data_IF_500182547406
#
_entry.id   IF_500182547406
#
_cell.length_a   1.000
_cell.length_b   1.000
_cell.length_c   1.000
_cell.angle_alpha   90.00
_cell.angle_beta   90.00
_cell.angle_gamma   90.00
#
_symmetry.space_group_name_H-M   'P 1'
#
loop_
_entity.id
_entity.type
_entity.pdbx_description
1 polymer ?
#
# COMPACT_ATOMS: atom_id res chain seq x y z
N UNK A 1 -1.28 45.07 5.90
CA UNK A 1 -2.75 43.74 6.09
C UNK A 1 -2.02 41.99 6.08
N UNK A 2 -0.72 42.25 5.73
CA UNK A 2 -0.25 40.87 5.87
C UNK A 2 0.48 39.96 6.63
N UNK A 3 0.97 40.40 7.80
CA UNK A 3 2.06 40.20 9.04
C UNK A 3 0.56 39.46 9.89
N UNK A 4 -0.42 40.10 10.04
CA UNK A 4 -1.37 39.20 11.20
C UNK A 4 -2.07 37.78 10.48
N UNK A 5 -1.95 37.36 9.34
CA UNK A 5 -2.43 36.37 8.57
C UNK A 5 -1.58 35.18 8.36
N UNK A 6 -0.22 36.04 8.41
CA UNK A 6 1.36 35.00 8.70
C UNK A 6 1.44 34.54 10.24
N UNK A 7 1.25 35.19 10.62
CA UNK A 7 1.09 35.14 12.46
C UNK A 7 0.71 33.81 13.02
N UNK A 8 -0.52 34.06 12.70
CA UNK A 8 -2.30 33.18 12.82
C UNK A 8 -1.64 32.00 12.47
N UNK A 9 -1.00 31.75 10.93
CA UNK A 9 -0.56 30.47 9.95
C UNK A 9 0.42 29.69 10.79
N UNK A 10 1.37 30.27 11.46
CA UNK A 10 2.26 29.96 11.95
C UNK A 10 2.03 29.19 13.37
N UNK A 11 1.56 30.07 13.88
CA UNK A 11 0.94 29.43 15.47
C UNK A 11 0.28 28.14 15.25
N UNK A 12 -0.74 28.45 14.77
CA UNK A 12 -1.61 26.96 14.21
C UNK A 12 -1.07 25.99 13.87
N UNK A 13 0.38 26.11 12.94
CA UNK A 13 1.02 25.09 12.52
C UNK A 13 1.78 24.23 13.54
N UNK A 14 2.56 25.45 14.64
CA UNK A 14 3.45 24.86 15.65
C UNK A 14 2.14 24.19 16.81
N UNK A 15 1.00 24.07 16.75
CA UNK A 15 0.19 24.06 17.47
C UNK A 15 -0.02 22.55 17.33
N UNK A 16 -0.74 22.10 15.99
CA UNK A 16 -0.90 21.22 14.96
C UNK A 16 0.35 20.43 15.17
N UNK A 17 1.83 20.61 15.02
CA UNK A 17 2.57 19.84 15.05
C UNK A 17 2.98 19.43 16.51
N UNK A 18 2.88 20.05 17.30
CA UNK A 18 3.08 19.42 18.87
C UNK A 18 2.17 18.87 19.40
N UNK A 19 1.13 18.97 18.86
CA UNK A 19 -0.42 18.29 19.13
C UNK A 19 -0.15 16.74 18.71
N UNK A 20 0.58 16.45 17.39
CA UNK A 20 0.99 15.54 16.81
C UNK A 20 2.25 14.40 17.04
N UNK A 21 3.23 15.52 17.48
CA UNK A 21 4.42 15.10 18.54
C UNK A 21 4.10 14.35 19.67
N UNK A 22 3.21 15.11 20.32
CA UNK A 22 2.68 14.64 21.72
C UNK A 22 1.77 13.51 21.80
N UNK A 23 0.76 12.89 20.28
CA UNK A 23 0.21 11.85 19.99
C UNK A 23 1.21 10.90 19.85
N UNK A 24 2.09 11.15 18.83
CA UNK A 24 2.71 10.52 18.57
C UNK A 24 4.10 9.66 19.65
N UNK A 25 4.33 10.47 20.46
CA UNK A 25 5.42 10.52 22.12
C UNK A 25 4.42 9.22 22.92
N UNK A 26 3.56 9.53 22.79
CA UNK A 26 2.23 9.05 23.81
C UNK A 26 1.80 7.42 22.98
N UNK A 27 1.86 7.11 21.82
CA UNK A 27 1.80 6.10 21.15
C UNK A 27 3.20 5.21 20.70
N UNK A 28 4.05 5.67 20.76
CA UNK A 28 5.72 4.79 21.18
C UNK A 28 5.44 4.38 22.20
N UNK A 29 5.32 5.29 23.56
CA UNK A 29 5.13 4.78 25.04
C UNK A 29 4.25 4.02 25.32
N UNK A 30 3.10 3.92 24.63
CA UNK A 30 2.13 2.75 24.72
C UNK A 30 2.97 1.41 24.14
N UNK A 31 3.43 1.44 22.57
CA UNK A 31 4.38 0.42 22.01
C UNK A 31 5.54 -0.02 22.40
N UNK A 32 6.13 0.47 23.51
CA UNK A 32 7.29 0.26 23.83
C UNK A 32 7.10 -0.32 25.49
N UNK A 33 6.15 0.31 26.14
CA UNK A 33 5.60 -0.25 27.66
C UNK A 33 4.61 -1.65 27.20
N UNK A 34 4.62 -1.93 25.89
CA UNK A 34 3.50 -2.79 25.65
C UNK A 34 1.91 -2.63 26.53
N UNK A 35 1.85 -1.64 26.80
CA UNK A 35 0.47 -0.94 27.43
C UNK A 35 -0.95 -1.42 26.37
N UNK A 36 -1.38 -2.43 26.79
CA UNK A 36 -2.89 -2.81 26.15
C UNK A 36 -3.99 -1.88 26.30
N UNK A 37 -3.77 -0.71 26.13
CA UNK A 37 -5.02 0.25 25.46
C UNK A 37 -5.61 0.03 24.60
N UNK A 38 -5.21 -0.59 23.41
CA UNK A 38 -5.96 -0.51 22.43
C UNK A 38 -6.60 -2.34 22.46
N UNK A 39 -6.08 -3.24 23.29
CA UNK A 39 -6.40 -4.68 23.28
C UNK A 39 -7.80 -4.81 24.56
N UNK A 40 -8.12 -3.65 25.24
CA UNK A 40 -8.86 -3.29 26.05
C UNK A 40 -10.26 -2.89 25.84
N UNK A 41 -10.05 -1.77 24.30
CA UNK A 41 -11.25 -1.63 23.81
C UNK A 41 -12.35 -2.48 23.41
N UNK A 42 -13.37 -1.92 23.82
CA UNK A 42 -14.84 -2.99 23.14
C UNK A 42 -14.70 -2.87 21.83
N UNK A 43 -15.09 -3.99 21.70
CA UNK A 43 -15.21 -4.29 19.79
C UNK A 43 -14.08 -4.25 19.34
N UNK A 44 -12.90 -3.81 19.84
CA UNK A 44 -11.67 -3.42 18.86
C UNK A 44 -10.87 -5.05 18.61
N UNK A 45 -10.98 -5.61 17.46
CA UNK A 45 -10.50 -6.49 16.66
C UNK A 45 -9.28 -6.79 16.11
N UNK A 46 -8.71 -5.96 16.56
CA UNK A 46 -6.87 -5.94 16.12
C UNK A 46 -6.17 -5.94 17.21
N UNK A 47 -5.80 -7.25 17.69
CA UNK A 47 -4.77 -7.57 18.74
C UNK A 47 -2.96 -7.32 18.11
N UNK A 48 -2.80 -6.32 19.18
CA UNK A 48 -0.63 -6.13 18.82
C UNK A 48 -0.27 -7.52 19.58
N UNK A 49 0.67 -7.94 17.94
CA UNK A 49 1.40 -8.93 18.40
C UNK A 49 3.08 -8.54 17.90
N UNK A 50 3.86 -8.84 19.23
CA UNK A 50 5.33 -8.81 18.80
C UNK A 50 6.00 -9.44 17.57
N UNK A 51 6.36 -9.10 16.59
CA UNK A 51 6.92 -9.87 15.22
C UNK A 51 8.01 -9.70 15.33
N UNK A 52 9.29 -10.29 15.50
CA UNK A 52 10.80 -10.27 15.22
C UNK A 52 10.67 -9.88 13.87
N UNK A 53 11.94 -8.75 14.24
CA UNK A 53 12.07 -8.05 12.83
C UNK A 53 13.80 -8.24 12.60
N UNK A 54 13.80 -8.76 11.40
CA UNK A 54 15.57 -8.58 10.75
C UNK A 54 16.05 -6.82 10.79
N UNK A 55 16.86 -6.58 11.69
CA UNK A 55 17.87 -5.18 11.81
C UNK A 55 17.88 -4.74 10.05
N UNK A 56 18.76 -5.79 9.13
CA UNK A 56 19.33 -5.27 8.02
C UNK A 56 18.00 -4.39 6.96
N UNK A 57 16.97 -5.47 7.36
CA UNK A 57 15.39 -4.73 6.34
C UNK A 57 15.11 -3.81 6.91
N UNK A 58 15.18 -3.39 8.06
CA UNK A 58 14.53 -1.93 8.45
C UNK A 58 15.79 -0.89 8.28
N UNK A 59 16.39 -1.18 8.31
CA UNK A 59 17.54 -0.01 8.12
C UNK A 59 17.66 -0.37 6.30
N UNK A 60 17.33 -1.19 5.34
CA UNK A 60 17.16 -0.67 4.12
C UNK A 60 16.18 0.26 3.73
N UNK A 61 15.07 -0.10 4.40
CA UNK A 61 13.87 0.70 4.72
C UNK A 61 13.82 2.30 5.18
N UNK A 62 14.74 2.44 5.82
CA UNK A 62 15.26 3.43 6.48
C UNK A 62 15.97 4.39 5.85
N UNK A 63 17.00 3.90 5.03
CA UNK A 63 17.85 4.19 3.82
C UNK A 63 17.41 4.67 2.82
N UNK A 64 16.19 3.71 2.18
CA UNK A 64 15.51 4.39 0.65
C UNK A 64 14.65 5.40 1.25
N UNK A 65 13.91 5.77 2.64
CA UNK A 65 13.42 6.43 2.93
C UNK A 65 14.10 8.19 3.08
N UNK A 66 15.37 7.66 3.55
CA UNK A 66 16.04 9.01 3.81
C UNK A 66 16.67 9.40 2.15
N UNK A 67 17.13 8.53 1.18
CA UNK A 67 17.02 8.99 0.09
C UNK A 67 15.85 9.57 -0.79
N UNK A 68 14.83 8.93 -0.51
CA UNK A 68 13.70 9.45 -1.30
C UNK A 68 13.41 11.15 -0.72
N UNK A 69 13.55 10.90 0.64
CA UNK A 69 13.52 12.71 1.24
C UNK A 69 14.37 13.83 0.28
N UNK A 70 15.91 13.41 0.32
CA UNK A 70 16.90 13.72 -0.27
C UNK A 70 16.46 13.91 -1.85
N UNK A 71 15.87 13.02 -2.67
CA UNK A 71 15.85 13.29 -3.91
C UNK A 71 14.23 14.24 -4.31
N UNK A 72 13.63 14.11 -3.13
CA UNK A 72 12.77 15.37 -2.83
C UNK A 72 13.03 16.65 -2.95
N UNK A 73 13.66 17.13 -2.34
CA UNK A 73 14.82 18.05 -2.35
C UNK A 73 15.57 18.59 -3.21
N UNK A 74 16.30 17.76 -3.89
CA UNK A 74 17.27 17.78 -4.91
C UNK A 74 15.93 18.95 -6.41
N UNK A 75 17.72 19.34 -7.29
CA UNK A 75 17.05 20.00 -8.47
C UNK A 75 16.83 19.09 -9.82
N UNK A 76 16.69 17.54 -8.92
CA UNK A 76 16.88 16.89 -10.25
C UNK A 76 15.28 17.02 -11.32
N UNK A 77 14.81 16.91 -12.33
CA UNK A 77 14.19 16.76 -13.06
C UNK A 77 12.65 15.77 -12.42
N UNK A 78 11.47 16.52 -13.04
CA UNK A 78 10.40 15.54 -12.24
C UNK A 78 10.37 14.08 -12.58
N UNK A 79 10.42 13.68 -14.03
CA UNK A 79 10.29 12.39 -13.74
C UNK A 79 11.68 11.73 -13.34
N UNK A 80 12.81 12.28 -13.34
CA UNK A 80 13.51 11.55 -11.99
C UNK A 80 13.08 11.63 -10.87
N UNK A 81 12.30 12.50 -10.40
CA UNK A 81 12.05 12.83 -8.97
C UNK A 81 10.74 11.36 -8.68
N UNK A 82 9.38 11.48 -10.07
CA UNK A 82 8.73 10.60 -9.89
C UNK A 82 8.97 8.96 -9.96
N UNK A 83 9.68 8.58 -10.72
CA UNK A 83 10.48 7.28 -11.14
C UNK A 83 11.67 7.01 -9.54
N UNK A 84 12.00 7.54 -8.87
CA UNK A 84 12.69 7.28 -8.15
C UNK A 84 12.07 7.54 -6.52
N UNK A 85 11.19 7.97 -6.55
CA UNK A 85 9.92 7.61 -5.31
C UNK A 85 9.35 6.72 -5.54
N UNK A 86 9.07 6.02 -6.97
CA UNK A 86 8.29 4.72 -7.00
C UNK A 86 9.26 3.88 -6.35
N UNK A 87 10.61 3.90 -7.23
CA UNK A 87 11.28 3.00 -6.79
C UNK A 87 11.89 2.63 -5.32
N UNK A 88 12.12 3.30 -4.63
CA UNK A 88 12.59 4.00 -3.15
C UNK A 88 11.29 3.24 -2.72
N UNK A 89 10.25 3.88 -2.99
CA UNK A 89 8.84 3.07 -2.00
C UNK A 89 8.48 1.58 -2.32
N UNK A 90 8.65 1.12 -3.76
CA UNK A 90 8.77 -0.44 -3.59
C UNK A 90 9.89 -1.15 -2.73
N UNK A 91 10.91 -0.35 -2.83
CA UNK A 91 12.12 -1.24 -1.95
C UNK A 91 11.32 -1.13 -0.30
N UNK A 92 10.51 0.25 -0.11
CA UNK A 92 10.21 0.58 1.26
C UNK A 92 9.18 -1.25 1.78
N UNK A 93 8.67 -1.05 1.01
CA UNK A 93 7.50 -2.02 1.03
C UNK A 93 8.13 -3.42 0.61
N UNK A 94 8.84 -3.85 -0.43
CA UNK A 94 9.94 -5.28 0.01
C UNK A 94 10.47 -5.55 1.29
N UNK A 95 10.98 -4.18 1.83
CA UNK A 95 11.91 -4.01 3.32
C UNK A 95 10.80 -4.01 4.08
N UNK A 96 9.80 -4.29 4.45
CA UNK A 96 9.13 -4.24 5.65
C UNK A 96 8.29 -5.55 5.52
N UNK A 97 8.46 -5.81 4.12
CA UNK A 97 7.66 -8.05 4.00
C UNK A 97 9.25 -8.38 4.64
N UNK A 98 9.84 -8.61 3.92
CA UNK A 98 11.15 -8.77 4.39
C UNK A 98 11.75 -9.31 5.57
N UNK A 99 11.16 -8.14 6.19
CA UNK A 99 11.79 -7.79 7.58
C UNK A 99 11.61 -9.24 8.72
N UNK A 100 10.30 -9.50 7.98
CA UNK A 100 9.70 -10.75 9.04
C UNK A 100 10.32 -12.10 9.14
N UNK A 101 11.48 -12.19 8.34
CA UNK A 101 11.74 -13.44 7.46
C UNK A 101 11.73 -14.27 6.97
N UNK A 102 10.22 -14.25 6.39
CA UNK A 102 9.78 -14.99 5.47
C UNK A 102 10.30 -14.80 3.79
N UNK A 103 10.53 -13.64 3.32
CA UNK A 103 11.09 -13.36 2.34
C UNK A 103 10.13 -13.05 1.30
N UNK A 104 10.06 -13.12 0.02
CA UNK A 104 8.87 -13.76 -0.77
C UNK A 104 7.67 -14.07 -0.16
N UNK A 105 7.71 -14.82 0.19
CA UNK A 105 6.52 -16.07 1.10
C UNK A 105 5.96 -14.82 1.75
N UNK A 106 6.36 -14.55 2.25
CA UNK A 106 5.38 -12.95 3.20
C UNK A 106 4.26 -11.92 2.63
N UNK A 107 4.83 -11.93 1.60
CA UNK A 107 4.07 -11.05 0.26
C UNK A 107 3.01 -12.10 -0.32
N UNK A 108 3.40 -13.05 -0.78
CA UNK A 108 2.69 -14.33 -1.05
C UNK A 108 1.31 -14.93 -0.65
N UNK A 109 1.75 -15.12 0.77
CA UNK A 109 0.82 -15.36 1.87
C UNK A 109 -0.04 -14.33 1.99
N UNK A 110 -0.13 -13.34 1.78
CA UNK A 110 -1.28 -11.92 1.51
C UNK A 110 -2.27 -12.01 0.77
N UNK A 111 -1.59 -12.79 -0.52
CA UNK A 111 -2.68 -13.40 -2.49
C UNK A 111 -3.44 -14.66 -1.38
N UNK A 112 -2.65 -15.13 -0.76
CA UNK A 112 -3.12 -17.11 -1.08
C UNK A 112 -3.26 -17.30 0.27
N UNK A 113 -3.33 -16.58 1.83
CA UNK A 113 -3.51 -17.35 3.33
C UNK A 113 -4.17 -16.10 4.05
N UNK A 114 -4.52 -14.96 3.65
CA UNK A 114 -5.47 -14.08 4.40
C UNK A 114 -7.17 -14.50 3.80
N UNK A 115 -8.12 -13.32 3.92
CA UNK A 115 -9.28 -13.37 3.80
C UNK A 115 -9.85 -12.83 2.57
N UNK A 116 -8.63 -12.69 1.24
CA UNK A 116 -8.67 -12.54 -0.11
C UNK A 116 -8.08 -13.62 -0.82
N UNK A 117 -7.67 -14.62 -0.37
CA UNK A 117 -6.89 -15.95 -0.63
C UNK A 117 -8.38 -16.24 -1.66
N UNK A 118 -9.57 -15.68 -1.28
CA UNK A 118 -10.48 -16.67 -2.06
C UNK A 118 -10.66 -16.20 -3.78
N UNK A 119 -10.76 -14.45 -4.19
CA UNK A 119 -10.27 -13.95 -5.09
C UNK A 119 -9.18 -14.56 -5.72
N UNK A 120 -8.27 -15.53 -5.42
CA UNK A 120 -6.83 -15.82 -6.04
C UNK A 120 -7.88 -17.55 -6.44
N UNK A 121 -8.37 -18.19 -5.29
CA UNK A 121 -8.47 -19.18 -6.02
C UNK A 121 -9.63 -19.19 -6.76
N UNK A 122 -10.48 -18.17 -6.80
CA UNK A 122 -11.60 -18.15 -8.22
C UNK A 122 -10.56 -17.29 -9.33
N UNK A 123 -10.28 -16.62 -9.49
CA UNK A 123 -9.18 -16.14 -10.36
C UNK A 123 -8.54 -17.08 -11.41
N UNK A 124 -7.73 -18.17 -10.72
CA UNK A 124 -7.23 -19.29 -11.66
C UNK A 124 -8.23 -20.38 -12.00
N UNK A 125 -9.69 -19.98 -12.29
CA UNK A 125 -10.72 -20.83 -12.54
C UNK A 125 -10.76 -20.38 -13.52
N UNK A 126 -11.44 -21.47 -14.68
CA UNK A 126 -11.83 -21.04 -16.25
C UNK A 126 -12.79 -20.13 -16.54
N UNK A 127 -12.82 -18.73 -15.96
CA UNK A 127 -13.32 -17.69 -15.61
C UNK A 127 -12.89 -16.62 -16.52
N UNK A 128 -13.87 -16.38 -17.52
CA UNK A 128 -14.11 -15.05 -18.49
C UNK A 128 -14.39 -13.61 -17.70
N UNK A 129 -12.97 -12.58 -18.67
CA UNK A 129 -13.36 -11.15 -18.25
C UNK A 129 -14.66 -10.60 -18.36
N UNK A 130 -15.35 -11.18 -19.44
CA UNK A 130 -17.07 -10.96 -19.38
C UNK A 130 -17.84 -11.28 -18.29
N UNK A 131 -17.76 -12.85 -18.12
CA UNK A 131 -18.54 -13.22 -16.92
C UNK A 131 -18.45 -12.26 -15.55
N UNK A 132 -17.04 -11.99 -14.98
CA UNK A 132 -16.74 -11.33 -14.22
C UNK A 132 -17.36 -10.13 -14.10
N UNK A 133 -17.53 -8.89 -15.46
CA UNK A 133 -17.83 -7.78 -15.88
C UNK A 133 -19.59 -7.48 -15.63
N UNK A 134 -20.18 -8.60 -16.51
CA UNK A 134 -21.63 -8.58 -16.80
C UNK A 134 -22.17 -9.73 -16.10
N UNK A 135 -21.70 -10.81 -16.11
CA UNK A 135 -22.42 -11.92 -15.12
C UNK A 135 -21.95 -11.97 -13.66
N UNK A 136 -21.72 -10.95 -12.77
CA UNK A 136 -21.03 -11.32 -11.46
C UNK A 136 -21.81 -11.46 -10.28
N UNK A 137 -22.99 -11.38 -10.63
CA UNK A 137 -24.47 -12.05 -9.93
C UNK A 137 -24.34 -13.49 -10.09
N UNK A 138 -24.24 -13.59 -10.92
CA UNK A 138 -25.11 -15.42 -11.80
C UNK A 138 -23.45 -15.89 -11.01
N UNK A 139 -22.52 -15.65 -10.98
CA UNK A 139 -21.17 -15.96 -10.85
C UNK A 139 -21.47 -16.39 -9.24
N UNK A 140 -21.69 -15.23 -8.21
CA UNK A 140 -22.27 -15.44 -6.39
C UNK A 140 -22.94 -16.38 -6.65
N UNK A 141 -24.63 -16.51 -7.23
CA UNK A 141 -25.27 -17.40 -6.88
C UNK A 141 -25.31 -19.21 -6.89
N UNK A 142 -23.66 -19.45 -7.90
CA UNK A 142 -23.20 -20.90 -7.69
C UNK A 142 -22.51 -21.21 -6.19
N UNK A 143 -22.74 -21.78 -5.74
CA UNK A 143 -22.41 -21.71 -3.92
C UNK A 143 -20.94 -22.15 -3.88
N UNK A 144 -19.62 -21.71 -4.93
CA UNK A 144 -18.37 -21.56 -4.40
C UNK A 144 -17.63 -20.57 -3.84
N UNK A 145 -18.67 -19.53 -3.53
CA UNK A 145 -18.05 -18.30 -3.31
C UNK A 145 -18.47 -17.72 -1.96
N UNK A 146 -17.66 -17.95 -0.92
CA UNK A 146 -17.91 -17.24 0.51
C UNK A 146 -17.65 -15.79 0.79
N UNK A 147 -17.04 -15.55 0.72
CA UNK A 147 -16.67 -13.78 0.82
C UNK A 147 -16.68 -12.99 -0.14
N UNK A 148 -16.96 -13.50 -1.48
CA UNK A 148 -16.56 -12.75 -2.57
C UNK A 148 -18.24 -11.72 -2.65
N UNK A 149 -19.20 -12.27 -2.24
CA UNK A 149 -20.53 -11.33 -2.31
C UNK A 149 -20.55 -10.03 -1.57
N UNK A 150 -19.30 -9.90 -0.50
CA UNK A 150 -19.21 -8.59 0.15
C UNK A 150 -18.43 -7.62 -0.64
N UNK A 151 -17.56 -8.14 -1.87
CA UNK A 151 -17.10 -7.02 -2.51
C UNK A 151 -17.20 -6.59 -4.25
N UNK A 152 -17.27 -5.21 -4.65
CA UNK A 152 -17.40 -5.27 -5.68
C UNK A 152 -16.61 -6.02 -7.10
N UNK A 153 -17.52 -6.35 -8.23
CA UNK A 153 -16.57 -7.41 -9.26
C UNK A 153 -15.16 -6.79 -9.68
N UNK A 154 -14.79 -5.91 -9.73
CA UNK A 154 -13.68 -5.28 -9.92
C UNK A 154 -12.50 -5.67 -9.06
N UNK A 155 -12.63 -6.14 -7.71
CA UNK A 155 -11.34 -6.90 -7.06
C UNK A 155 -11.67 -8.11 -7.57
N UNK A 156 -12.63 -9.29 -7.72
CA UNK A 156 -11.88 -10.51 -8.78
C UNK A 156 -11.67 -10.37 -10.01
N UNK A 157 -12.21 -9.20 -10.85
CA UNK A 157 -11.44 -8.57 -12.22
C UNK A 157 -9.55 -8.74 -12.03
N UNK A 158 -9.76 -7.49 -11.51
CA UNK A 158 -7.95 -7.48 -10.56
C UNK A 158 -7.39 -8.78 -10.50
N UNK A 159 -7.90 -9.64 -9.87
CA UNK A 159 -6.85 -10.80 -9.70
C UNK A 159 -7.08 -11.90 -11.06
N UNK A 160 -8.54 -11.63 -12.02
CA UNK A 160 -8.26 -12.45 -13.03
C UNK A 160 -7.74 -11.91 -14.04
N UNK A 161 -7.57 -10.51 -14.36
CA UNK A 161 -6.17 -10.36 -14.99
C UNK A 161 -4.99 -10.36 -14.80
N UNK A 162 -4.83 -10.28 -12.97
CA UNK A 162 -3.40 -10.87 -12.62
C UNK A 162 -3.18 -11.76 -12.88
N UNK A 163 -3.86 -13.22 -13.07
CA UNK A 163 -3.67 -14.52 -13.05
C UNK A 163 -3.36 -14.42 -14.82
N UNK A 164 -3.84 -13.43 -15.68
CA UNK A 164 -3.50 -14.21 -17.07
C UNK A 164 -2.37 -13.09 -17.56
N UNK A 165 -2.23 -12.46 -16.56
CA UNK A 165 -0.82 -11.58 -16.94
C UNK A 165 0.61 -12.90 -16.54
N UNK A 166 -0.25 -13.55 -15.28
CA UNK A 166 1.22 -14.32 -14.76
C UNK A 166 1.09 -15.94 -16.05
N UNK A 167 0.49 -16.29 -15.81
CA UNK A 167 -0.27 -17.35 -17.14
C UNK A 167 1.00 -16.81 -18.57
N UNK A 168 0.49 -15.61 -19.10
CA UNK A 168 1.46 -15.58 -20.12
C UNK A 168 2.76 -14.98 -20.04
N UNK A 169 3.53 -14.96 -18.37
CA UNK A 169 4.88 -15.46 -18.66
C UNK A 169 5.47 -16.74 -17.85
N UNK A 170 4.23 -17.25 -17.02
CA UNK A 170 4.61 -18.52 -16.95
C UNK A 170 3.68 -19.20 -16.86
N UNK A 171 2.77 -20.13 -17.89
CA UNK A 171 2.11 -20.45 -18.75
C UNK A 171 2.11 -22.25 -17.73
N UNK A 172 0.94 -22.38 -16.93
CA UNK A 172 1.01 -23.50 -16.40
C UNK A 172 0.03 -24.40 -16.74
N UNK A 173 -0.65 -25.46 -16.74
CA UNK A 173 -1.97 -26.27 -16.66
C UNK A 173 -2.37 -26.98 -15.24
N UNK A 174 -1.69 -26.80 -14.60
CA UNK A 174 -1.82 -27.14 -12.80
C UNK A 174 -2.59 -26.15 -12.11
N UNK A 175 -3.35 -26.62 -11.56
CA UNK A 175 -4.27 -25.02 -10.48
C UNK A 175 -3.20 -24.59 -9.44
N UNK A 176 -2.58 -25.70 -8.92
CA UNK A 176 -1.89 -24.89 -7.44
C UNK A 176 -0.91 -24.51 -7.98
N UNK A 177 -0.24 -24.67 -9.25
CA UNK A 177 1.14 -23.98 -9.46
C UNK A 177 0.33 -22.68 -10.14
N UNK A 178 -0.60 -22.56 -11.28
CA UNK A 178 -1.24 -21.74 -11.60
C UNK A 178 -1.66 -20.68 -10.23
N UNK A 179 -2.06 -21.04 -9.23
CA UNK A 179 -2.16 -20.33 -8.14
C UNK A 179 -0.52 -19.29 -7.47
N UNK A 180 0.42 -20.13 -7.39
CA UNK A 180 1.71 -20.38 -7.04
C UNK A 180 2.11 -18.70 -7.91
N UNK A 181 1.86 -19.15 -8.73
CA UNK A 181 2.44 -18.44 -10.02
C UNK A 181 1.69 -16.88 -10.14
N UNK A 182 0.20 -16.93 -9.84
CA UNK A 182 -0.74 -15.58 -9.60
C UNK A 182 -0.34 -15.06 -8.69
N UNK A 183 0.17 -15.33 -7.36
CA UNK A 183 1.06 -15.02 -6.19
C UNK A 183 2.04 -14.67 -6.28
N UNK A 184 3.36 -15.37 -7.07
CA UNK A 184 4.33 -14.57 -7.26
C UNK A 184 4.44 -13.56 -7.93
N UNK A 185 3.22 -12.87 -8.94
CA UNK A 185 3.55 -12.12 -9.99
C UNK A 185 2.66 -10.76 -9.23
N UNK A 186 1.68 -11.02 -8.35
CA UNK A 186 1.04 -9.93 -7.58
C UNK A 186 2.25 -9.51 -6.41
N UNK A 187 3.13 -10.19 -5.82
CA UNK A 187 3.80 -10.07 -4.93
C UNK A 187 5.15 -9.26 -5.61
N UNK A 188 5.02 -9.50 -6.54
CA UNK A 188 6.18 -8.67 -7.77
C UNK A 188 5.30 -7.46 -8.13
N UNK A 189 4.05 -7.46 -9.10
CA UNK A 189 3.86 -6.32 -9.33
C UNK A 189 3.19 -5.35 -8.91
N UNK A 190 2.02 -5.62 -7.63
CA UNK A 190 1.08 -5.03 -6.88
C UNK A 190 1.88 -3.72 -6.33
N UNK A 191 2.67 -4.73 -5.86
CA UNK A 191 3.74 -3.27 -5.01
C UNK A 191 4.08 -1.81 -5.68
N UNK A 192 4.19 -2.12 -6.93
CA UNK A 192 4.61 -0.90 -8.38
C UNK A 192 2.72 -0.19 -8.82
N UNK A 193 2.37 -0.90 -9.38
CA UNK A 193 1.00 -0.66 -9.34
C UNK A 193 0.09 -0.14 -8.30
N UNK A 194 0.45 -0.11 -6.55
CA UNK A 194 0.00 0.87 -6.16
C UNK A 194 0.23 2.03 -5.74
N UNK A 195 2.03 2.64 -6.41
CA UNK A 195 2.17 3.78 -7.09
C UNK A 195 1.62 4.79 -8.09
N UNK A 196 0.96 3.62 -8.96
CA UNK A 196 0.02 4.40 -9.88
C UNK A 196 -0.88 5.33 -9.80
N UNK A 197 -1.77 5.07 -8.27
CA UNK A 197 -2.58 6.08 -7.90
C UNK A 197 -1.77 7.50 -7.59
N UNK A 198 -0.46 7.41 -7.93
CA UNK A 198 0.33 9.01 -7.20
C UNK A 198 -0.01 9.60 -8.74
N UNK A 199 -0.32 9.43 -9.78
CA UNK A 199 -0.42 9.93 -10.92
C UNK A 199 -1.75 10.42 -11.27
N UNK A 200 -2.65 10.49 -11.20
CA UNK A 200 -3.97 10.74 -10.79
C UNK A 200 -4.23 11.98 -9.68
N UNK A 201 -3.67 11.65 -8.31
CA UNK A 201 -3.10 12.57 -7.54
C UNK A 201 -2.32 13.87 -8.30
N UNK A 202 -1.06 13.85 -8.80
CA UNK A 202 -0.09 14.61 -9.21
C UNK A 202 -1.15 15.29 -10.41
N UNK A 203 -2.06 14.55 -10.73
CA UNK A 203 -2.71 15.53 -11.87
C UNK A 203 -3.94 16.61 -11.19
N UNK A 204 -4.61 15.87 -10.53
CA UNK A 204 -5.51 16.80 -9.19
C UNK A 204 -4.59 17.64 -8.91
N UNK A 205 -4.08 17.69 -8.04
CA UNK A 205 -3.09 18.83 -7.60
C UNK A 205 -2.33 19.58 -8.35
N UNK A 206 -1.94 19.39 -9.76
CA UNK A 206 -1.62 20.54 -10.51
C UNK A 206 -2.82 21.19 -10.90
N UNK A 207 -4.13 20.42 -11.09
CA UNK A 207 -5.36 21.11 -11.28
C UNK A 207 -5.98 22.39 -10.37
N UNK A 208 -6.00 21.80 -9.10
CA UNK A 208 -6.63 22.42 -7.90
C UNK A 208 -5.83 23.32 -7.42
N UNK A 209 -4.33 23.67 -7.67
CA UNK A 209 -3.56 24.55 -7.06
C UNK A 209 -3.15 25.51 -8.07
N UNK A 210 -2.60 26.45 -7.92
CA UNK A 210 -2.26 27.52 -8.79
C UNK A 210 -0.58 27.34 -8.83
N UNK A 211 -0.05 27.49 -10.03
CA UNK A 211 1.14 26.68 -10.68
C UNK A 211 2.36 27.17 -9.43
N UNK A 212 2.31 28.54 -9.56
CA UNK A 212 3.38 29.21 -8.61
C UNK A 212 3.30 28.96 -7.37
N UNK A 213 2.72 28.18 -6.18
CA UNK A 213 2.10 27.63 -5.39
C UNK A 213 3.07 26.13 -5.20
N UNK A 214 3.14 25.86 -6.34
CA UNK A 214 3.21 24.33 -6.38
C UNK A 214 4.72 23.87 -6.33
N UNK A 215 5.84 24.38 -7.10
CA UNK A 215 7.16 24.22 -7.06
C UNK A 215 7.56 24.15 -6.02
N UNK A 216 7.61 24.02 -4.73
CA UNK A 216 7.90 24.25 -3.55
C UNK A 216 7.66 23.70 -2.54
N UNK A 217 6.39 23.00 -2.55
CA UNK A 217 6.02 22.59 -1.10
C UNK A 217 5.34 21.01 -0.87
N UNK A 218 5.15 20.47 -2.12
CA UNK A 218 4.02 19.59 -2.28
C UNK A 218 4.52 18.10 -2.52
N UNK A 219 6.36 18.10 -3.26
CA UNK A 219 6.73 16.76 -3.25
C UNK A 219 7.05 15.56 -2.17
N UNK A 220 6.08 16.13 -0.54
CA UNK A 220 6.54 15.35 0.69
C UNK A 220 5.40 15.25 0.63
N UNK A 221 3.96 15.43 0.17
CA UNK A 221 2.65 14.79 0.51
C UNK A 221 2.61 13.65 -0.02
N UNK A 222 3.74 13.10 -1.59
CA UNK A 222 3.72 12.23 -2.28
C UNK A 222 4.34 10.89 -1.45
N UNK A 223 5.52 11.37 -0.89
CA UNK A 223 6.40 10.52 0.28
C UNK A 223 5.73 10.33 1.54
N UNK A 224 4.95 11.15 1.97
CA UNK A 224 3.95 11.13 3.13
C UNK A 224 2.93 10.48 3.01
N UNK A 225 2.25 10.21 1.77
CA UNK A 225 1.17 8.77 1.96
C UNK A 225 1.85 7.39 2.18
N UNK A 226 2.26 7.28 3.16
CA UNK A 226 2.91 5.72 3.43
C UNK A 226 1.25 4.84 2.37
N UNK A 227 2.16 4.35 1.38
CA UNK A 227 1.30 3.70 0.25
C UNK A 227 0.31 2.83 1.37
N UNK A 228 -1.07 2.60 0.94
CA UNK A 228 -2.02 2.05 1.67
C UNK A 228 -1.93 0.50 1.76
N UNK A 229 -0.98 -0.28 0.95
CA UNK A 229 -0.76 -1.52 1.07
C UNK A 229 0.23 -2.39 2.14
N UNK A 230 0.78 -1.67 2.90
CA UNK A 230 1.82 -2.30 3.92
C UNK A 230 0.86 -1.98 5.50
N UNK A 231 -0.44 -1.85 5.53
CA UNK A 231 -1.34 -1.73 6.72
C UNK A 231 -2.49 -2.67 6.64
N UNK A 232 -2.81 -3.01 5.92
CA UNK A 232 -4.18 -4.38 6.24
C UNK A 232 -3.48 -5.78 5.85
#
# INVERSE_FOLDING_TARGET
MNNKKFSTFTLNFLTLLSLVSVITFIHWLILIFQIPVLDNLSDWKYKLHITSVEPLWIFIAFLAFGVAILLSISNSSYLIKLTGIILLGTIIQYSFAFSKGDGLNALTFRVTGKGHAEFAKVAVRPISIRAVVVDYESLLSEKYYGYLPSKPPGTLLFYVLTDKAAQWIWPSDDKPEQLKNLANFASMTWPLLSYLSLIPLFLLARYVFDVSSIRDRRQHLFISVPSLNLMT
#
